data_IF_499180601675
#
_entry.id   IF_499180601675
#
_cell.length_a   1.000
_cell.length_b   1.000
_cell.length_c   1.000
_cell.angle_alpha   90.00
_cell.angle_beta   90.00
_cell.angle_gamma   90.00
#
_symmetry.space_group_name_H-M   'P 1'
#
loop_
_entity.id
_entity.type
_entity.pdbx_description
1 polymer ?
#
# COMPACT_ATOMS: atom_id res chain seq x y z
N UNK A 1 57.88 -26.98 -96.53
CA UNK A 1 57.22 -26.03 -95.80
C UNK A 1 55.83 -26.27 -95.56
N UNK A 2 56.00 -26.97 -94.42
CA UNK A 2 54.79 -27.50 -93.92
C UNK A 2 54.32 -26.79 -92.61
N UNK A 3 53.10 -26.18 -92.56
CA UNK A 3 52.45 -25.69 -91.42
C UNK A 3 51.90 -26.66 -90.21
N UNK A 4 52.19 -26.29 -89.36
CA UNK A 4 51.55 -27.14 -88.18
C UNK A 4 50.57 -26.21 -87.31
N UNK A 5 48.98 -26.19 -87.37
CA UNK A 5 48.31 -25.48 -86.36
C UNK A 5 47.52 -26.52 -85.64
N UNK A 6 48.47 -26.58 -84.75
CA UNK A 6 47.78 -27.56 -83.20
C UNK A 6 46.71 -26.81 -82.86
N UNK A 7 45.41 -27.31 -82.64
CA UNK A 7 44.45 -27.47 -81.46
C UNK A 7 44.30 -26.90 -80.43
N UNK A 8 44.17 -25.80 -79.79
CA UNK A 8 44.03 -24.80 -78.99
C UNK A 8 42.49 -24.54 -77.98
N UNK A 9 41.75 -24.68 -78.80
CA UNK A 9 40.03 -24.75 -78.06
C UNK A 9 39.35 -25.98 -77.68
N UNK A 10 39.66 -26.65 -77.72
CA UNK A 10 39.11 -28.05 -76.94
C UNK A 10 38.97 -27.73 -75.05
N UNK A 11 40.25 -27.16 -74.46
CA UNK A 11 40.67 -27.12 -72.91
C UNK A 11 40.03 -25.77 -72.03
N UNK A 12 38.67 -24.75 -73.10
CA UNK A 12 38.82 -23.85 -72.33
C UNK A 12 37.27 -23.79 -71.87
N UNK A 13 36.57 -24.90 -72.25
CA UNK A 13 35.17 -25.29 -71.89
C UNK A 13 35.21 -25.79 -70.85
N UNK A 14 35.82 -26.87 -70.54
CA UNK A 14 35.76 -27.51 -69.16
C UNK A 14 36.19 -27.31 -67.72
N UNK A 15 36.82 -25.89 -68.03
CA UNK A 15 37.10 -24.94 -66.79
C UNK A 15 36.48 -23.65 -66.69
N UNK A 16 35.14 -23.46 -67.51
CA UNK A 16 33.97 -22.84 -66.62
C UNK A 16 33.05 -23.27 -66.11
N UNK A 17 32.53 -24.50 -66.34
CA UNK A 17 31.24 -25.63 -65.63
C UNK A 17 32.10 -25.85 -64.55
N UNK A 18 33.37 -25.69 -63.68
CA UNK A 18 33.49 -26.29 -62.56
C UNK A 18 33.01 -24.97 -60.95
N UNK A 19 33.60 -23.75 -61.73
CA UNK A 19 33.55 -22.37 -60.77
C UNK A 19 32.06 -22.33 -60.70
N UNK A 20 30.93 -23.07 -60.58
CA UNK A 20 29.72 -22.47 -60.92
C UNK A 20 28.98 -23.31 -59.88
N UNK A 21 29.70 -24.52 -58.94
CA UNK A 21 29.19 -25.27 -58.04
C UNK A 21 29.77 -24.76 -56.43
N UNK A 22 30.54 -24.06 -56.69
CA UNK A 22 31.10 -23.76 -55.40
C UNK A 22 30.69 -22.31 -54.29
N UNK A 23 29.27 -21.72 -55.43
CA UNK A 23 28.79 -20.55 -54.31
C UNK A 23 27.71 -20.77 -53.80
N UNK A 24 26.93 -22.07 -53.82
CA UNK A 24 25.93 -23.12 -53.29
C UNK A 24 26.08 -22.85 -51.39
N UNK A 25 26.77 -21.70 -51.07
CA UNK A 25 26.95 -21.80 -49.31
C UNK A 25 26.05 -21.40 -48.82
N UNK A 26 24.65 -21.79 -48.34
CA UNK A 26 23.85 -21.62 -47.68
C UNK A 26 24.07 -21.15 -46.41
N UNK A 27 23.95 -19.60 -46.35
CA UNK A 27 23.90 -18.64 -45.24
C UNK A 27 22.94 -19.31 -44.36
N UNK A 28 23.43 -20.08 -43.65
CA UNK A 28 22.29 -20.72 -42.36
C UNK A 28 22.52 -19.34 -41.47
N UNK A 29 21.64 -18.61 -41.38
CA UNK A 29 21.21 -17.76 -40.34
C UNK A 29 21.34 -18.33 -38.70
N UNK A 30 22.30 -18.37 -38.24
CA UNK A 30 22.58 -18.81 -36.80
C UNK A 30 21.87 -17.96 -35.73
N UNK A 31 20.38 -18.13 -36.22
CA UNK A 31 20.00 -17.21 -34.54
C UNK A 31 20.60 -17.30 -33.15
N UNK A 32 21.20 -16.43 -33.00
CA UNK A 32 21.68 -16.15 -31.93
C UNK A 32 20.48 -15.71 -30.60
N UNK A 33 19.91 -16.59 -29.31
CA UNK A 33 19.45 -16.26 -28.52
C UNK A 33 20.41 -15.82 -27.43
N UNK A 34 19.90 -15.01 -26.19
CA UNK A 34 20.13 -14.89 -24.95
C UNK A 34 18.78 -14.80 -24.32
N UNK A 35 19.10 -15.60 -22.67
CA UNK A 35 18.10 -15.81 -21.80
C UNK A 35 18.69 -14.85 -20.77
N UNK A 36 17.59 -14.05 -19.84
CA UNK A 36 18.33 -13.29 -18.48
C UNK A 36 16.89 -13.99 -17.66
N UNK A 37 17.31 -14.50 -16.62
CA UNK A 37 16.63 -14.64 -15.26
C UNK A 37 16.46 -13.61 -14.32
N UNK A 38 15.07 -13.21 -14.43
CA UNK A 38 14.72 -11.98 -13.56
C UNK A 38 14.09 -12.11 -12.80
N UNK A 39 14.58 -11.89 -11.46
CA UNK A 39 13.79 -12.56 -10.22
C UNK A 39 13.28 -11.05 -9.51
N UNK A 40 11.60 -10.97 -9.41
CA UNK A 40 10.89 -10.50 -8.76
C UNK A 40 10.47 -10.80 -7.37
N UNK A 41 10.91 -9.81 -6.21
CA UNK A 41 10.11 -9.65 -4.97
C UNK A 41 9.49 -8.79 -4.58
N UNK A 42 8.29 -8.85 -4.13
CA UNK A 42 7.58 -8.29 -3.42
C UNK A 42 7.59 -8.52 -2.16
N UNK A 43 7.71 -7.20 -1.12
CA UNK A 43 8.23 -7.67 -0.03
C UNK A 43 6.58 -7.11 1.10
N UNK A 44 6.08 -7.21 1.75
CA UNK A 44 4.80 -6.51 2.15
C UNK A 44 4.68 -5.39 2.61
N UNK A 45 3.92 -4.69 2.36
CA UNK A 45 3.89 -2.93 2.10
C UNK A 45 2.43 -2.80 3.09
N UNK A 46 3.09 -2.09 4.32
CA UNK A 46 1.84 -1.28 5.33
C UNK A 46 2.09 0.23 5.02
N UNK A 47 1.15 1.11 4.78
CA UNK A 47 1.13 2.47 5.14
C UNK A 47 0.03 2.91 6.20
N UNK A 48 0.04 3.61 6.67
CA UNK A 48 -0.94 4.25 7.40
C UNK A 48 -0.87 5.67 7.58
N UNK A 49 -1.94 6.90 7.35
CA UNK A 49 -1.77 8.56 7.25
C UNK A 49 -2.88 9.31 7.76
N UNK A 50 -2.96 10.00 8.17
CA UNK A 50 -4.32 10.88 8.53
C UNK A 50 -3.95 12.20 7.91
N UNK A 51 -5.26 12.27 7.19
CA UNK A 51 -5.64 14.24 7.03
C UNK A 51 -6.52 14.37 8.07
N UNK A 52 -5.73 15.86 8.40
CA UNK A 52 -6.49 16.57 9.35
C UNK A 52 -5.40 16.94 10.27
N UNK A 53 -5.79 18.60 11.07
CA UNK A 53 -4.74 18.85 11.75
C UNK A 53 -4.78 18.19 13.23
N UNK A 54 -3.71 19.02 14.28
CA UNK A 54 -4.14 18.69 15.98
C UNK A 54 -5.58 18.95 16.30
N UNK A 55 -6.03 18.10 17.19
CA UNK A 55 -7.58 18.28 17.18
C UNK A 55 -8.00 18.50 19.12
N UNK A 56 -8.68 19.81 18.99
CA UNK A 56 -8.87 20.17 20.15
C UNK A 56 -10.25 19.78 20.10
N UNK A 57 -10.72 18.85 21.71
CA UNK A 57 -12.40 18.58 21.92
C UNK A 57 -12.38 19.79 23.29
N UNK A 58 -12.95 20.56 23.15
CA UNK A 58 -13.68 21.86 24.20
C UNK A 58 -15.13 21.37 24.47
N UNK A 59 -15.65 20.99 26.02
CA UNK A 59 -16.34 21.01 26.70
C UNK A 59 -16.73 22.16 27.38
N UNK A 60 -17.47 22.54 26.49
CA UNK A 60 -17.90 24.19 27.39
C UNK A 60 -19.81 24.56 27.44
N UNK A 61 -20.45 23.39 27.51
CA UNK A 61 -21.77 23.69 27.74
C UNK A 61 -22.49 22.19 28.82
N UNK A 62 -23.48 22.58 29.33
CA UNK A 62 -24.38 21.67 30.26
C UNK A 62 -25.32 21.04 29.52
N UNK A 63 -25.37 19.92 29.80
CA UNK A 63 -26.75 19.30 29.13
C UNK A 63 -27.94 19.65 30.47
N UNK A 64 -28.90 20.68 30.55
CA UNK A 64 -29.80 21.05 31.20
C UNK A 64 -30.31 19.65 31.74
N UNK A 65 -31.42 18.79 31.27
CA UNK A 65 -31.89 17.62 31.42
C UNK A 65 -30.89 16.64 32.42
N UNK A 66 -29.84 16.64 32.31
CA UNK A 66 -28.77 15.25 32.86
C UNK A 66 -27.90 15.81 34.03
N UNK A 67 -27.56 17.28 34.44
CA UNK A 67 -26.95 17.82 34.53
C UNK A 67 -25.18 17.74 34.72
N UNK A 68 -25.58 17.37 33.48
CA UNK A 68 -24.48 16.89 33.53
C UNK A 68 -23.02 17.16 31.73
N UNK A 69 -21.89 17.50 31.96
CA UNK A 69 -21.07 18.61 30.52
C UNK A 69 -22.03 17.87 29.33
N UNK A 70 -21.85 18.27 28.01
CA UNK A 70 -22.06 17.92 26.87
C UNK A 70 -21.30 17.33 25.89
N UNK A 71 -20.96 15.93 25.72
CA UNK A 71 -19.90 15.46 24.94
C UNK A 71 -19.58 16.36 24.19
N UNK A 72 -17.89 16.83 23.68
CA UNK A 72 -17.17 17.63 22.81
C UNK A 72 -17.48 16.29 21.61
N UNK A 73 -17.63 16.62 20.21
CA UNK A 73 -17.45 15.56 19.12
C UNK A 73 -16.17 16.41 18.02
N UNK A 74 -15.87 15.66 17.49
CA UNK A 74 -15.44 16.23 16.11
C UNK A 74 -15.49 15.34 15.09
N UNK A 75 -15.56 15.30 13.96
CA UNK A 75 -15.47 14.24 12.85
C UNK A 75 -14.22 14.66 11.67
N UNK A 76 -13.65 15.21 11.94
CA UNK A 76 -12.72 16.56 10.68
C UNK A 76 -11.63 15.16 10.65
N UNK A 77 -11.40 14.34 11.11
CA UNK A 77 -10.06 13.59 10.54
C UNK A 77 -10.54 12.73 10.01
N UNK A 78 -9.71 12.26 8.98
CA UNK A 78 -9.95 11.15 8.52
C UNK A 78 -8.35 10.40 8.19
N UNK A 79 -8.70 8.74 8.71
CA UNK A 79 -7.78 8.02 8.24
C UNK A 79 -7.74 7.63 7.04
N UNK A 80 -6.44 7.53 6.45
CA UNK A 80 -6.35 6.19 5.37
C UNK A 80 -5.22 5.30 5.51
N UNK A 81 -5.17 3.98 4.80
CA UNK A 81 -4.30 3.35 4.56
C UNK A 81 -3.75 2.11 3.39
N UNK A 82 -2.96 1.65 3.48
CA UNK A 82 -2.16 0.64 1.97
C UNK A 82 -1.90 -0.54 2.38
N UNK A 83 -2.38 -1.53 2.52
CA UNK A 83 -1.68 -2.73 2.62
C UNK A 83 -1.56 -3.33 1.44
N UNK A 84 -0.64 -4.34 1.22
CA UNK A 84 -0.68 -5.46 0.39
C UNK A 84 -0.60 -6.70 0.87
N UNK A 85 -0.88 -6.77 2.21
CA UNK A 85 -1.71 -7.65 3.02
C UNK A 85 -2.65 -8.19 3.39
N UNK A 86 -2.67 -9.67 3.67
CA UNK A 86 -4.13 -10.02 3.95
C UNK A 86 -4.64 -10.13 6.01
N UNK A 87 -5.75 -10.14 5.62
CA UNK A 87 -6.29 -10.21 6.97
C UNK A 87 -5.71 -9.30 8.18
N UNK A 88 -5.38 -7.90 7.63
CA UNK A 88 -4.53 -6.66 8.79
C UNK A 88 -5.80 -6.29 9.77
N UNK A 89 -5.21 -5.67 10.68
CA UNK A 89 -6.26 -4.91 11.58
C UNK A 89 -5.13 -3.55 11.42
N UNK A 90 -5.91 -2.65 11.99
CA UNK A 90 -5.67 -1.33 12.77
C UNK A 90 -6.10 -1.01 13.61
N UNK A 91 -5.02 -0.94 14.97
CA UNK A 91 -5.52 -0.48 16.03
C UNK A 91 -5.21 0.94 16.20
N UNK A 92 -5.55 1.57 17.32
CA UNK A 92 -5.93 2.78 18.32
C UNK A 92 -5.27 2.64 19.81
N UNK A 93 -4.06 3.44 19.94
CA UNK A 93 -3.57 3.48 21.38
C UNK A 93 -3.16 4.82 21.30
N UNK A 94 -3.62 5.38 22.69
CA UNK A 94 -2.96 6.40 23.79
C UNK A 94 -2.02 6.53 24.44
N UNK A 95 -1.11 7.35 24.73
CA UNK A 95 0.13 7.24 25.60
C UNK A 95 -0.43 7.48 27.02
N UNK A 96 -1.39 7.44 27.45
CA UNK A 96 -1.56 8.17 29.02
C UNK A 96 -2.31 6.83 29.10
N UNK A 97 -2.11 5.66 30.67
CA UNK A 97 -2.40 5.21 31.36
C UNK A 97 -3.65 5.30 31.83
N UNK A 98 -4.25 6.52 32.43
CA UNK A 98 -4.83 6.72 33.59
C UNK A 98 -5.49 8.14 33.34
N UNK A 99 -6.56 8.14 31.95
CA UNK A 99 -6.60 9.44 31.64
C UNK A 99 -7.74 10.11 32.46
N UNK A 100 -7.49 11.72 33.00
CA UNK A 100 -8.66 11.92 33.78
C UNK A 100 -10.05 12.45 32.68
N UNK A 101 -10.23 12.57 31.71
CA UNK A 101 -11.65 12.30 30.79
C UNK A 101 -11.65 11.25 29.88
N UNK A 102 -12.87 11.11 29.68
CA UNK A 102 -13.20 9.63 28.64
C UNK A 102 -12.82 10.12 26.93
N UNK A 103 -11.87 9.55 26.54
CA UNK A 103 -11.70 9.67 25.04
C UNK A 103 -12.56 8.81 24.13
N UNK A 104 -12.97 8.38 23.46
CA UNK A 104 -13.43 7.22 22.47
C UNK A 104 -13.47 7.56 20.94
N UNK A 105 -13.04 6.71 20.28
CA UNK A 105 -13.18 6.80 18.96
C UNK A 105 -14.33 5.83 18.50
N UNK A 106 -14.28 6.62 17.34
CA UNK A 106 -14.95 5.60 16.10
C UNK A 106 -14.73 5.79 15.00
N UNK A 107 -14.66 4.45 14.51
CA UNK A 107 -14.33 4.32 12.76
C UNK A 107 -15.49 4.38 11.97
N UNK A 108 -16.21 5.83 10.88
CA UNK A 108 -17.65 5.27 10.21
C UNK A 108 -16.97 4.07 9.46
N UNK A 109 -18.07 4.10 8.39
CA UNK A 109 -17.93 2.89 8.04
C UNK A 109 -17.11 3.07 6.71
N UNK A 110 -15.92 1.87 6.43
CA UNK A 110 -14.76 2.80 5.45
C UNK A 110 -15.60 2.38 4.13
N UNK A 111 -14.91 4.28 3.34
CA UNK A 111 -15.94 4.11 1.81
C UNK A 111 -14.97 3.41 1.02
N UNK A 112 -13.77 2.51 1.23
CA UNK A 112 -13.14 2.18 0.70
C UNK A 112 -12.55 1.03 1.39
N UNK A 113 -11.80 0.08 0.50
CA UNK A 113 -10.62 -0.89 1.32
C UNK A 113 -10.33 -1.94 2.09
N UNK A 114 -11.54 -2.55 2.53
CA UNK A 114 -12.60 -3.60 3.41
C UNK A 114 -12.10 -2.73 4.35
N UNK A 115 -12.26 -4.04 5.26
CA UNK A 115 -12.20 -3.88 6.64
C UNK A 115 -13.34 -3.93 7.10
N UNK A 116 -13.72 -4.17 8.72
CA UNK A 116 -14.86 -4.10 9.56
C UNK A 116 -14.38 -3.24 10.55
N UNK A 117 -15.32 -1.80 10.67
CA UNK A 117 -14.78 -0.82 11.71
C UNK A 117 -15.71 -1.63 13.03
N UNK A 118 -14.69 -1.73 14.02
CA UNK A 118 -15.02 -1.99 15.47
C UNK A 118 -16.07 -0.97 16.06
N UNK A 119 -16.83 -0.99 16.59
CA UNK A 119 -17.94 -0.68 17.71
C UNK A 119 -17.13 0.60 18.59
N UNK A 120 -17.40 1.73 18.80
CA UNK A 120 -16.94 2.72 19.40
C UNK A 120 -15.73 2.34 20.45
N UNK A 121 -14.39 2.77 20.08
CA UNK A 121 -13.50 2.58 21.09
C UNK A 121 -13.47 3.29 21.92
N UNK A 122 -13.46 2.94 23.61
CA UNK A 122 -12.82 3.57 24.66
C UNK A 122 -11.32 3.23 24.69
N UNK A 123 -10.15 4.33 25.03
CA UNK A 123 -9.29 5.00 25.28
C UNK A 123 -8.82 5.20 26.90
N UNK A 124 -9.34 4.02 27.73
CA UNK A 124 -9.34 4.71 29.09
C UNK A 124 -7.95 3.65 29.47
N UNK A 125 -7.14 3.73 28.87
CA UNK A 125 -5.14 3.11 29.54
C UNK A 125 -4.42 3.48 28.10
N UNK A 126 -3.34 2.85 27.82
CA UNK A 126 -2.43 3.02 27.05
C UNK A 126 -2.41 1.54 26.08
N UNK A 127 -3.39 0.81 26.24
CA UNK A 127 -2.96 -0.57 25.49
C UNK A 127 -3.48 -0.14 23.99
N UNK A 128 -3.16 -0.90 23.05
CA UNK A 128 -3.87 -0.65 21.67
C UNK A 128 -5.14 -1.07 21.69
N UNK A 129 -6.19 -0.58 21.15
CA UNK A 129 -7.52 -1.26 21.24
C UNK A 129 -7.13 -1.61 19.52
N UNK A 130 -8.45 -2.59 19.31
CA UNK A 130 -8.63 -3.10 17.39
C UNK A 130 -9.66 -2.15 17.28
N UNK A 131 -9.38 -1.00 15.73
CA UNK A 131 -10.56 -0.24 15.22
C UNK A 131 -11.16 -1.03 14.30
N UNK A 132 -10.15 -1.26 13.13
CA UNK A 132 -10.63 -1.98 12.01
C UNK A 132 -9.96 -3.26 12.14
N UNK A 133 -10.84 -3.98 11.69
CA UNK A 133 -10.36 -5.62 11.58
C UNK A 133 -10.00 -5.78 9.86
N UNK A 134 -9.44 -7.08 9.92
CA UNK A 134 -10.13 -8.02 8.42
C UNK A 134 -9.77 -6.73 7.14
N UNK A 135 -8.72 -6.21 7.42
CA UNK A 135 -8.26 -4.92 5.66
C UNK A 135 -7.77 -5.95 5.44
N UNK A 136 -7.91 -5.65 3.64
CA UNK A 136 -7.35 -6.56 2.53
C UNK A 136 -6.68 -6.18 1.95
N UNK A 137 -6.11 -6.69 1.02
CA UNK A 137 -4.91 -6.07 0.00
C UNK A 137 -5.54 -4.59 -0.63
N UNK A 138 -5.75 -3.44 -0.61
CA UNK A 138 -6.11 -2.45 -0.66
C UNK A 138 -5.31 -0.88 -0.21
N UNK A 139 -6.03 -0.14 -0.68
CA UNK A 139 -6.16 0.80 -0.20
C UNK A 139 -7.28 1.53 0.50
N UNK A 140 -7.60 1.91 1.54
CA UNK A 140 -8.65 2.61 2.49
C UNK A 140 -8.58 3.56 2.76
N UNK A 141 -10.17 4.28 3.40
CA UNK A 141 -10.00 5.74 4.29
C UNK A 141 -11.38 5.39 5.14
N UNK A 142 -11.50 5.70 6.05
CA UNK A 142 -12.30 6.01 6.83
C UNK A 142 -12.52 7.25 7.83
N UNK A 143 -13.41 7.80 7.60
CA UNK A 143 -13.79 9.22 8.79
C UNK A 143 -13.82 8.86 10.46
N UNK A 144 -13.05 9.50 10.79
CA UNK A 144 -12.98 9.22 12.61
C UNK A 144 -13.26 10.01 13.25
N UNK A 145 -14.37 9.58 13.90
CA UNK A 145 -15.34 10.60 15.18
C UNK A 145 -14.47 10.44 16.40
N UNK A 146 -13.94 11.45 16.72
CA UNK A 146 -13.84 12.07 18.44
C UNK A 146 -15.04 12.23 19.06
N UNK A 147 -15.05 11.76 20.48
CA UNK A 147 -16.29 12.15 21.75
C UNK A 147 -15.50 12.24 22.49
N UNK A 148 -15.10 13.26 23.46
CA UNK A 148 -14.69 13.56 24.66
C UNK A 148 -15.86 13.76 25.65
N UNK A 149 -15.97 13.27 26.32
CA UNK A 149 -17.05 13.09 27.44
C UNK A 149 -16.27 13.21 29.21
N UNK A 150 -16.50 14.33 29.56
CA UNK A 150 -16.24 14.72 31.20
C UNK A 150 -17.05 14.40 32.18
N UNK A 151 -17.18 14.15 33.51
CA UNK A 151 -18.06 14.35 34.82
C UNK A 151 -17.71 15.55 35.42
N UNK A 152 -19.04 16.01 36.08
CA UNK A 152 -18.97 17.15 37.05
C UNK A 152 -17.60 16.58 38.19
N UNK A 153 -17.69 16.14 38.88
CA UNK A 153 -17.08 15.67 39.25
C UNK A 153 -15.60 15.90 39.13
N UNK A 154 -14.96 15.59 38.28
CA UNK A 154 -13.28 15.75 37.83
C UNK A 154 -13.05 17.37 37.60
N UNK A 155 -14.55 18.34 37.66
CA UNK A 155 -13.88 19.52 37.75
C UNK A 155 -13.22 20.05 36.52
N UNK A 156 -12.60 21.26 36.23
CA UNK A 156 -11.65 22.14 35.02
C UNK A 156 -10.77 21.30 34.81
N UNK A 157 -10.12 21.16 33.91
CA UNK A 157 -9.15 20.89 33.59
C UNK A 157 -8.43 21.10 31.97
N UNK A 158 -6.82 20.81 31.77
CA UNK A 158 -6.74 20.39 30.22
C UNK A 158 -6.39 19.06 30.10
N UNK A 159 -6.37 17.74 29.45
CA UNK A 159 -5.48 16.91 29.31
C UNK A 159 -5.04 16.64 27.07
N UNK A 160 -3.67 16.73 27.43
CA UNK A 160 -2.92 16.39 25.99
C UNK A 160 -2.83 14.87 25.92
N UNK A 161 -2.96 14.39 24.67
CA UNK A 161 -2.51 12.89 24.11
C UNK A 161 -2.47 12.52 22.72
N UNK A 162 -1.18 11.93 23.33
CA UNK A 162 -0.92 11.48 21.30
C UNK A 162 -1.45 9.90 21.23
N UNK A 163 -2.43 10.16 19.73
CA UNK A 163 -3.25 9.03 19.34
C UNK A 163 -2.03 8.21 18.60
N UNK A 164 -1.82 7.12 18.52
CA UNK A 164 -1.33 6.14 17.73
C UNK A 164 -1.95 5.23 16.76
N UNK A 165 -2.00 5.26 15.93
CA UNK A 165 -2.43 4.12 14.76
C UNK A 165 -1.67 3.50 14.19
N UNK A 166 -1.85 2.60 14.27
CA UNK A 166 -1.09 0.82 13.73
C UNK A 166 -1.61 -0.05 13.31
N UNK A 167 -1.28 -0.57 11.52
CA UNK A 167 -1.67 -1.62 11.38
C UNK A 167 -0.55 -2.87 11.79
N UNK A 168 -1.56 -4.03 11.74
CA UNK A 168 -0.37 -4.99 12.35
C UNK A 168 -1.36 -6.54 11.42
N UNK A 169 -0.37 -7.37 12.14
CA UNK A 169 -1.16 -9.11 11.74
C UNK A 169 -2.56 -9.14 12.67
N UNK A 170 -3.30 -9.64 11.44
CA UNK A 170 -4.61 -9.59 12.58
C UNK A 170 -4.67 -11.18 12.98
#
# INVERSE_FOLDING_TARGET
MKRYFTNITSNLLLATAFAWIAFGQHAYSQQATATQVVMLRVMELNKIDLVGGPLTLQINSINDNAAQPNPAIDASTKLLWTSNGDARKIAVGSDIASPRFILKIEAEKSSSGGGIAEPEVTLSDNAPHDLILGVQRSAGSCQLKFTAIADVKQGTGEESRLITYTITGG
#
